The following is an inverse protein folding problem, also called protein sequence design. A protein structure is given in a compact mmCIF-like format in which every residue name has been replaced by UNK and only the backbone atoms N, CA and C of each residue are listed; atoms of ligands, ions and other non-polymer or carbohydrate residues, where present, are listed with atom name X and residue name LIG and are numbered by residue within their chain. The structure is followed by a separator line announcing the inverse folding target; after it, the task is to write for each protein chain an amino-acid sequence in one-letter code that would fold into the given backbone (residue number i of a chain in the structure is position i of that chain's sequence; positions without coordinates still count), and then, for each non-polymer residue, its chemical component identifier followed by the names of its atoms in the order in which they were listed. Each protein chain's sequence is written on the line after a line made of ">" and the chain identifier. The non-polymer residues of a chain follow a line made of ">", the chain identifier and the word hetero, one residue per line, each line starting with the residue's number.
data_IF_660638119808
#
_entry.id   IF_660638119808
#
_cell.length_a   1.000
_cell.length_b   1.000
_cell.length_c   1.000
_cell.angle_alpha   90.00
_cell.angle_beta   90.00
_cell.angle_gamma   90.00
#
_symmetry.space_group_name_H-M   'P 1'
#
loop_
_entity.id
_entity.type
_entity.pdbx_description
1 polymer ?
#
# COMPACT_ATOMS: atom_id res chain seq x y z
N UNK A 1 -2.05 -4.98 -15.39
CA UNK A 1 -1.16 -5.03 -14.36
C UNK A 1 -0.53 -3.76 -13.67
N UNK A 2 -0.73 -3.57 -12.35
CA UNK A 2 0.43 -2.70 -11.73
C UNK A 2 1.85 -3.42 -11.43
N UNK A 3 2.28 -2.44 -10.67
CA UNK A 3 3.69 -2.44 -10.27
C UNK A 3 3.94 -1.88 -9.08
N UNK A 4 4.28 -2.08 -7.85
CA UNK A 4 4.44 -1.21 -6.76
C UNK A 4 6.02 -0.67 -6.77
N UNK A 5 6.68 0.55 -6.75
CA UNK A 5 7.72 0.84 -6.91
C UNK A 5 8.59 2.10 -5.73
N UNK A 6 8.75 1.97 -5.13
CA UNK A 6 9.61 3.34 -4.27
C UNK A 6 10.35 3.93 -4.99
N UNK A 7 9.91 5.34 -4.50
CA UNK A 7 10.10 6.47 -5.50
C UNK A 7 11.28 7.25 -4.65
N UNK A 8 11.29 7.30 -3.61
CA UNK A 8 12.66 7.63 -2.67
C UNK A 8 12.35 6.81 -1.24
N UNK A 9 13.48 7.07 -0.71
CA UNK A 9 13.60 7.12 0.66
C UNK A 9 15.10 8.16 0.95
N UNK A 10 13.76 8.43 2.09
CA UNK A 10 14.52 9.93 2.48
C UNK A 10 15.12 9.23 4.31
N UNK A 11 16.37 9.39 4.49
CA UNK A 11 16.30 9.80 6.08
C UNK A 11 16.38 10.95 6.72
N UNK A 12 16.13 11.05 7.92
CA UNK A 12 15.68 12.35 8.11
C UNK A 12 16.59 12.09 9.39
N UNK A 13 16.52 12.95 10.39
CA UNK A 13 17.63 12.74 11.87
C UNK A 13 16.48 12.00 12.81
N UNK A 14 15.26 11.52 12.73
CA UNK A 14 15.06 10.80 13.83
C UNK A 14 13.83 9.73 13.10
N UNK A 15 14.12 9.88 11.33
CA UNK A 15 12.70 9.24 10.66
C UNK A 15 13.27 8.92 9.57
N UNK A 16 12.61 7.22 9.06
CA UNK A 16 12.88 7.57 7.59
C UNK A 16 11.65 7.41 6.92
N UNK A 17 11.84 8.61 5.77
CA UNK A 17 10.39 8.85 4.63
C UNK A 17 10.73 7.71 3.49
N UNK A 18 10.04 6.91 3.07
CA UNK A 18 9.52 6.17 2.37
C UNK A 18 8.73 6.61 0.99
N UNK A 19 8.67 7.08 -0.14
CA UNK A 19 7.65 7.31 -0.81
C UNK A 19 7.33 5.78 -1.31
N UNK A 20 6.28 5.05 -1.66
CA UNK A 20 5.54 4.24 -2.72
C UNK A 20 4.79 4.43 -3.61
N UNK A 21 4.64 4.30 -4.74
CA UNK A 21 3.76 4.07 -5.67
C UNK A 21 3.41 2.92 -6.49
N UNK A 22 1.95 2.69 -6.45
CA UNK A 22 1.89 2.16 -8.02
C UNK A 22 1.63 2.59 -9.20
N UNK A 23 2.58 1.82 -10.20
CA UNK A 23 2.49 2.42 -11.90
C UNK A 23 1.83 1.44 -12.18
N UNK A 24 1.29 1.89 -13.19
CA UNK A 24 0.44 1.45 -14.57
C UNK A 24 1.82 0.52 -15.83
N UNK A 25 1.27 -0.23 -16.43
CA UNK A 25 2.27 -0.72 -17.50
C UNK A 25 3.28 0.14 -18.16
N UNK A 26 1.94 1.42 -18.54
CA UNK A 26 2.20 2.03 -19.35
C UNK A 26 3.24 3.35 -18.80
N UNK A 27 3.60 3.05 -17.42
CA UNK A 27 4.47 3.82 -16.16
C UNK A 27 3.46 4.99 -15.92
N UNK A 28 2.32 5.07 -16.05
CA UNK A 28 1.32 6.49 -15.38
C UNK A 28 1.51 5.83 -13.90
N UNK A 29 1.68 7.19 -12.99
CA UNK A 29 1.33 6.77 -11.33
C UNK A 29 -0.42 6.43 -11.46
N UNK A 30 -0.67 5.71 -10.48
CA UNK A 30 -2.45 5.41 -10.04
C UNK A 30 -2.37 5.70 -8.76
N UNK A 31 -0.96 5.74 -8.04
CA UNK A 31 -1.21 5.90 -6.37
C UNK A 31 -0.02 6.13 -5.74
N UNK A 32 -0.46 7.00 -4.71
CA UNK A 32 1.46 7.34 -4.03
C UNK A 32 0.93 7.25 -2.09
N UNK A 33 1.89 6.77 -1.74
CA UNK A 33 1.45 7.26 -0.11
C UNK A 33 2.61 7.51 0.70
N UNK A 34 2.99 7.93 1.55
CA UNK A 34 4.21 8.43 2.23
C UNK A 34 3.87 7.53 3.18
N UNK A 35 5.08 6.31 3.54
CA UNK A 35 5.21 5.80 5.09
C UNK A 35 6.35 6.32 5.51
N UNK A 36 6.18 6.55 6.66
CA UNK A 36 7.22 7.50 7.74
C UNK A 36 7.52 6.19 8.55
N UNK A 37 8.97 5.84 9.15
CA UNK A 37 9.19 4.77 10.12
C UNK A 37 10.38 5.68 10.87
N UNK A 38 10.08 5.30 12.37
CA UNK A 38 11.45 5.79 12.75
C UNK A 38 12.72 5.68 12.39
N UNK A 39 14.04 6.38 12.24
CA UNK A 39 14.92 5.71 12.46
C UNK A 39 15.43 4.43 13.57
N UNK A 40 16.16 3.87 13.02
CA UNK A 40 16.88 2.50 14.10
C UNK A 40 18.40 2.35 13.75
N UNK A 41 19.03 3.18 14.53
CA UNK A 41 20.84 2.51 13.92
C UNK A 41 20.81 1.39 13.36
N UNK A 42 21.67 1.44 12.51
CA UNK A 42 22.13 0.04 12.46
C UNK A 42 20.90 -0.91 10.98
N UNK A 43 19.82 -0.21 10.76
CA UNK A 43 18.53 -0.52 9.90
C UNK A 43 19.07 -0.11 8.48
N UNK A 44 19.23 -1.35 7.28
CA UNK A 44 19.08 -0.54 6.32
C UNK A 44 17.83 -0.16 5.61
N UNK A 45 18.75 0.72 4.12
CA UNK A 45 17.49 1.18 3.66
C UNK A 45 17.04 0.32 2.69
N UNK A 46 17.37 -0.92 2.44
CA UNK A 46 16.75 -1.52 2.16
C UNK A 46 15.74 -2.45 3.02
N UNK A 47 15.70 -2.43 4.41
CA UNK A 47 14.95 -2.75 5.32
C UNK A 47 13.61 -1.79 5.16
N UNK A 48 14.13 -0.46 5.25
CA UNK A 48 12.95 0.66 5.07
C UNK A 48 11.83 0.44 3.65
N UNK A 49 12.77 -0.15 2.70
CA UNK A 49 11.91 -0.24 1.65
C UNK A 49 10.95 -1.39 1.48
N UNK A 50 11.45 -2.82 1.99
CA UNK A 50 10.47 -4.31 2.05
C UNK A 50 9.16 -3.58 3.38
N UNK A 51 9.55 -2.72 4.39
CA UNK A 51 8.63 -2.81 5.32
C UNK A 51 7.38 -1.65 4.53
N UNK A 52 8.32 -0.56 3.92
CA UNK A 52 7.03 0.27 3.42
C UNK A 52 6.72 -0.24 1.70
N UNK A 53 7.21 -1.15 0.91
CA UNK A 53 5.95 -1.70 0.01
C UNK A 53 5.08 -3.06 1.09
N UNK A 54 5.44 -3.75 2.13
CA UNK A 54 4.57 -4.61 3.14
C UNK A 54 3.41 -3.59 3.71
N UNK A 55 3.59 -2.44 3.93
CA UNK A 55 2.60 -1.88 4.66
C UNK A 55 1.64 -0.88 3.48
N UNK A 56 2.34 -0.61 2.47
CA UNK A 56 1.42 -0.46 1.16
C UNK A 56 0.85 -1.14 0.53
N UNK A 57 1.31 -2.46 0.53
CA UNK A 57 0.37 -4.01 -0.13
C UNK A 57 -1.15 -4.01 1.03
N UNK A 58 -0.53 -3.97 2.18
CA UNK A 58 -1.52 -4.43 3.30
C UNK A 58 -2.53 -2.97 2.86
N UNK A 59 -2.03 -1.65 2.82
CA UNK A 59 -3.47 -0.72 3.13
C UNK A 59 -3.86 -1.14 1.93
N UNK A 60 -3.64 -1.22 0.54
CA UNK A 60 -4.19 -1.14 -0.67
C UNK A 60 -5.42 -2.59 -0.60
N UNK A 61 -5.16 -3.24 0.08
CA UNK A 61 -5.52 -4.80 0.20
C UNK A 61 -6.63 -5.01 0.83
N UNK A 62 -6.43 -3.92 1.95
CA UNK A 62 -7.63 -3.90 3.17
C UNK A 62 -8.68 -2.57 2.14
N UNK A 63 -8.24 -1.50 1.76
CA UNK A 63 -9.09 -0.67 1.38
C UNK A 63 -9.98 -1.65 0.25
N UNK A 64 -9.07 -2.60 -0.66
CA UNK A 64 -9.73 -3.45 -1.99
C UNK A 64 -11.29 -4.24 -1.33
N UNK A 65 -10.70 -4.93 0.11
CA UNK A 65 -11.45 -5.46 0.69
C UNK A 65 -12.87 -4.79 1.25
N UNK A 66 -12.52 -3.70 2.16
CA UNK A 66 -13.57 -2.93 2.59
C UNK A 66 -14.36 -2.07 1.17
N UNK A 67 -14.28 -2.47 0.23
CA UNK A 67 -14.56 -1.82 -1.17
C UNK A 67 -15.22 -2.98 -2.14
N UNK A 68 -15.84 -4.18 -1.31
CA UNK A 68 -16.40 -4.81 -1.98
C UNK A 68 -18.09 -4.74 -1.52
N UNK A 69 -18.86 -4.32 -2.41
CA UNK A 69 -20.26 -4.43 -1.94
C UNK A 69 -20.37 -5.55 -1.24
N UNK A 70 -21.01 -5.85 -0.22
CA UNK A 70 -21.90 -6.64 0.26
C UNK A 70 -22.45 -7.50 -0.25
N UNK A 71 -22.33 -9.09 -0.29
CA UNK A 71 -22.84 -10.20 -1.04
C UNK A 71 -24.75 -9.66 -0.77
N UNK A 72 -25.20 -9.39 -1.96
CA UNK A 72 -26.70 -9.29 -1.95
C UNK A 72 -26.75 -10.72 -1.76
N UNK A 73 -27.38 -10.19 -0.07
CA UNK A 73 -28.28 -11.51 0.45
C UNK A 73 -29.49 -11.67 -0.17
N UNK A 74 -29.44 -12.81 -1.00
CA UNK A 74 -30.89 -12.96 -1.87
C UNK A 74 -32.01 -13.68 -0.97
N UNK A 75 -32.81 -12.45 -0.47
CA UNK A 75 -33.94 -12.81 0.15
C UNK A 75 -34.77 -13.61 -0.52
N UNK A 76 -34.29 -15.08 -0.36
CA UNK A 76 -35.38 -16.35 -0.74
C UNK A 76 -36.32 -16.03 -0.53
N UNK A 77 -37.58 -15.12 0.02
CA UNK A 77 -38.74 -15.32 0.45
C UNK A 77 -39.50 -15.26 -1.00
N UNK A 78 -39.23 -16.08 -1.61
CA UNK A 78 -40.50 -16.56 -3.10
C UNK A 78 -41.57 -17.04 -2.51
N UNK A 79 -42.41 -16.19 -1.91
CA UNK A 79 -44.11 -16.41 -2.05
C UNK A 79 -44.47 -17.45 -2.32
N UNK A 80 -44.93 -18.65 -1.20
CA UNK A 80 -45.97 -19.49 -1.89
C UNK A 80 -46.57 -19.96 -0.64
#
# INVERSE_FOLDING_TARGET
>A
MYKVKVKYILPEVDQVRVAVCAVKEDGSQIFQMEIQSPYEKGKSLDAYEQAAIEQYTTTVRDIAASAQPEPDTVDASAKK
#
